data_IF_253248837589
#
_entry.id   IF_253248837589
#
_cell.length_a   1.000
_cell.length_b   1.000
_cell.length_c   1.000
_cell.angle_alpha   90.00
_cell.angle_beta   90.00
_cell.angle_gamma   90.00
#
_symmetry.space_group_name_H-M   'P 1'
#
loop_
_entity.id
_entity.type
_entity.pdbx_description
1 polymer ?
#
# COMPACT_ATOMS: atom_id res chain seq x y z
N UNK A 1 -4.74 4.81 22.64
CA UNK A 1 -4.36 4.46 21.13
C UNK A 1 -4.71 3.23 20.55
N UNK A 2 -3.82 2.35 21.03
CA UNK A 2 -4.26 0.85 20.26
C UNK A 2 -5.57 -0.32 20.97
N UNK A 3 -5.84 0.18 22.09
CA UNK A 3 -7.22 0.13 22.25
C UNK A 3 -8.78 0.46 21.44
N UNK A 4 -8.30 2.11 21.22
CA UNK A 4 -9.18 2.67 20.65
C UNK A 4 -9.40 2.19 19.38
N UNK A 5 -8.30 1.92 18.56
CA UNK A 5 -8.30 1.43 17.03
C UNK A 5 -8.58 -0.49 16.80
N UNK A 6 -8.88 -0.80 18.19
CA UNK A 6 -8.71 -2.38 18.33
C UNK A 6 -7.22 -3.31 17.87
N UNK A 7 -6.30 -2.40 18.12
CA UNK A 7 -4.98 -3.22 17.79
C UNK A 7 -4.36 -4.32 19.06
N UNK A 8 -3.62 -5.20 18.78
CA UNK A 8 -3.16 -6.00 19.79
C UNK A 8 -2.43 -5.52 20.29
N UNK A 9 -2.19 -5.74 21.59
CA UNK A 9 -1.24 -4.84 22.47
C UNK A 9 0.06 -5.16 21.52
N UNK A 10 0.68 -6.34 21.02
CA UNK A 10 1.70 -6.24 21.04
C UNK A 10 2.29 -5.12 19.08
N UNK A 11 1.02 -4.22 18.89
CA UNK A 11 1.40 -4.11 17.84
C UNK A 11 2.82 -2.80 18.24
N UNK A 12 3.04 -2.84 17.12
CA UNK A 12 4.66 -1.69 17.37
C UNK A 12 4.32 -0.39 17.59
N UNK A 13 5.64 0.19 18.23
CA UNK A 13 5.07 1.72 18.27
C UNK A 13 5.92 2.28 17.11
N UNK A 14 6.38 1.57 16.25
CA UNK A 14 7.13 1.40 14.57
C UNK A 14 5.75 2.26 13.70
N UNK A 15 4.45 0.85 13.54
CA UNK A 15 3.77 1.15 13.19
C UNK A 15 2.75 2.40 13.14
N UNK A 16 2.60 2.43 14.37
CA UNK A 16 2.01 3.87 15.35
C UNK A 16 2.52 5.53 14.67
N UNK A 17 3.91 5.37 14.73
CA UNK A 17 5.22 6.63 14.71
C UNK A 17 5.01 6.55 13.01
N UNK A 18 5.66 5.78 12.23
CA UNK A 18 5.72 5.91 10.95
C UNK A 18 5.21 6.37 10.16
N UNK A 19 5.62 6.94 9.11
CA UNK A 19 4.47 7.65 8.02
C UNK A 19 3.52 6.89 7.18
N UNK A 20 2.41 7.58 6.93
CA UNK A 20 1.64 7.22 6.48
C UNK A 20 2.15 6.18 5.17
N UNK A 21 2.64 6.89 4.45
CA UNK A 21 3.73 7.18 2.83
C UNK A 21 4.88 5.70 3.25
N UNK A 22 4.71 5.72 4.25
CA UNK A 22 6.17 4.43 5.02
C UNK A 22 5.29 3.54 5.41
N UNK A 23 4.23 2.79 5.00
CA UNK A 23 3.28 2.09 5.72
C UNK A 23 3.14 1.85 7.43
N UNK A 24 2.83 3.44 7.95
CA UNK A 24 2.36 3.57 9.25
C UNK A 24 1.09 4.41 9.08
N UNK A 25 0.73 4.29 10.30
CA UNK A 25 -0.33 5.25 10.91
C UNK A 25 -0.24 6.83 10.66
N UNK A 26 0.99 7.25 10.96
CA UNK A 26 1.64 8.81 10.70
C UNK A 26 1.00 9.83 11.92
N UNK A 27 1.06 9.27 13.52
CA UNK A 27 0.54 9.15 14.30
C UNK A 27 2.09 9.88 14.85
N UNK A 28 2.02 11.47 15.34
CA UNK A 28 3.00 11.89 15.76
C UNK A 28 3.61 11.42 17.18
N UNK A 29 5.10 11.17 17.51
CA UNK A 29 5.67 11.11 18.50
C UNK A 29 5.29 11.94 19.43
N UNK A 30 4.57 12.74 20.60
CA UNK A 30 4.89 13.47 21.68
C UNK A 30 6.50 13.57 21.85
N UNK A 31 6.71 12.64 22.59
CA UNK A 31 8.07 12.79 23.36
C UNK A 31 9.06 13.03 22.57
N UNK A 32 9.04 12.77 21.23
CA UNK A 32 9.73 13.24 19.81
C UNK A 32 10.26 14.46 19.25
N UNK A 33 8.61 14.92 19.04
CA UNK A 33 7.91 15.72 18.14
C UNK A 33 7.79 17.26 19.14
N UNK A 34 7.39 16.94 20.52
CA UNK A 34 7.71 17.99 20.97
C UNK A 34 8.88 19.22 21.24
N UNK A 35 10.18 18.19 21.40
CA UNK A 35 11.38 18.54 22.14
C UNK A 35 12.16 18.90 20.43
N UNK A 36 11.67 18.59 19.44
CA UNK A 36 12.63 18.85 18.11
C UNK A 36 11.53 19.99 17.96
N UNK A 37 10.44 20.82 17.97
CA UNK A 37 9.71 21.73 17.31
C UNK A 37 10.27 22.90 18.42
N UNK A 38 10.32 22.58 19.59
CA UNK A 38 11.24 23.65 20.83
C UNK A 38 12.20 23.65 20.23
N UNK A 39 13.37 23.09 20.01
CA UNK A 39 14.21 23.29 19.68
C UNK A 39 14.74 24.33 18.13
N UNK A 40 14.03 24.03 17.33
CA UNK A 40 13.51 24.48 16.08
C UNK A 40 12.85 25.75 16.01
N UNK A 41 12.17 25.95 17.15
CA UNK A 41 11.54 27.30 17.52
C UNK A 41 12.64 28.34 18.37
N UNK A 42 13.69 27.73 19.02
CA UNK A 42 15.09 28.30 19.99
C UNK A 42 15.73 29.02 18.75
N UNK A 43 16.22 27.96 17.55
CA UNK A 43 17.01 28.17 16.73
C UNK A 43 16.88 28.88 15.78
N UNK A 44 15.47 29.11 15.43
CA UNK A 44 14.93 30.32 15.15
C UNK A 44 15.25 32.12 15.57
N UNK A 45 15.19 31.53 16.81
CA UNK A 45 15.07 32.97 17.90
C UNK A 45 16.27 33.28 18.00
N UNK A 46 17.32 32.82 18.10
CA UNK A 46 18.90 32.39 18.36
C UNK A 46 19.69 33.13 16.84
N UNK A 47 18.67 32.57 15.36
CA UNK A 47 19.12 33.55 13.89
C UNK A 47 18.60 34.58 13.89
N UNK A 48 17.97 34.58 14.57
CA UNK A 48 17.12 35.99 14.46
C UNK A 48 17.68 37.43 14.29
N UNK A 49 18.23 37.80 13.01
CA UNK A 49 18.43 39.45 12.18
C UNK A 49 18.35 40.39 13.15
N UNK A 50 16.79 40.19 14.16
CA UNK A 50 16.47 41.75 14.75
C UNK A 50 17.18 42.62 16.02
N UNK A 51 17.67 42.88 16.19
CA UNK A 51 17.95 43.57 17.72
C UNK A 51 17.44 43.47 18.44
N UNK A 52 16.42 43.74 18.44
CA UNK A 52 15.71 43.53 19.66
C UNK A 52 15.12 41.81 20.23
N UNK A 53 14.96 40.88 18.95
CA UNK A 53 15.29 39.78 19.48
C UNK A 53 16.82 39.45 19.73
N UNK A 54 17.72 39.84 19.15
CA UNK A 54 19.24 39.40 19.83
C UNK A 54 19.17 39.62 21.18
N UNK A 55 18.82 40.74 22.04
CA UNK A 55 18.57 41.09 23.26
C UNK A 55 17.75 40.24 24.08
N UNK A 56 17.04 39.84 23.42
CA UNK A 56 16.01 38.98 24.07
C UNK A 56 16.53 37.63 24.45
N UNK A 57 17.37 37.01 23.43
CA UNK A 57 18.00 35.76 22.99
C UNK A 57 18.91 35.54 24.50
N UNK A 58 19.85 36.69 24.96
CA UNK A 58 20.40 37.33 26.18
C UNK A 58 19.83 36.47 27.21
N UNK A 59 18.89 37.03 27.43
CA UNK A 59 17.77 36.63 28.70
C UNK A 59 17.93 35.27 29.52
N UNK A 60 18.19 35.74 30.53
CA UNK A 60 18.54 34.05 31.56
C UNK A 60 17.30 33.48 31.15
N UNK A 61 16.47 33.23 31.07
CA UNK A 61 15.01 32.19 30.65
C UNK A 61 15.47 32.13 29.74
N UNK A 62 16.19 32.63 28.32
CA UNK A 62 15.94 32.26 27.19
C UNK A 62 17.18 31.28 26.65
N UNK A 63 17.67 31.58 27.67
CA UNK A 63 19.36 30.96 28.00
C UNK A 63 18.91 29.50 28.47
N UNK A 64 18.36 29.71 29.44
CA UNK A 64 17.86 28.45 30.19
C UNK A 64 17.08 27.83 29.16
N UNK A 65 16.24 27.63 28.57
CA UNK A 65 14.97 27.33 27.40
C UNK A 65 15.90 26.57 26.50
N UNK A 66 17.16 27.41 26.31
CA UNK A 66 17.97 26.88 25.00
C UNK A 66 18.85 25.59 25.55
N UNK A 67 19.16 25.52 26.67
CA UNK A 67 19.89 24.23 27.33
C UNK A 67 19.05 23.48 27.59
N UNK A 68 18.01 23.23 27.55
CA UNK A 68 16.53 22.47 27.81
C UNK A 68 16.48 21.72 26.52
N UNK A 69 16.02 22.54 25.40
CA UNK A 69 16.34 21.79 24.10
C UNK A 69 17.43 21.41 23.17
N UNK A 70 18.41 21.76 23.79
CA UNK A 70 19.42 20.94 23.05
C UNK A 70 20.11 19.86 23.94
N UNK A 71 18.91 19.60 24.73
CA UNK A 71 19.08 17.96 25.49
C UNK A 71 19.29 16.50 24.17
N UNK A 72 20.14 15.93 23.77
CA UNK A 72 19.94 14.73 22.84
C UNK A 72 18.30 14.40 22.66
N UNK A 73 18.09 14.13 21.50
CA UNK A 73 16.61 13.67 21.40
C UNK A 73 17.11 11.84 20.80
N UNK A 74 15.94 11.14 21.54
CA UNK A 74 16.68 9.16 20.92
C UNK A 74 15.67 9.03 19.90
N UNK A 75 15.49 7.76 19.28
CA UNK A 75 14.55 7.23 18.97
C UNK A 75 14.78 5.75 18.60
N UNK A 76 14.35 5.02 19.21
CA UNK A 76 15.06 3.11 19.37
C UNK A 76 16.93 3.51 19.45
N UNK A 77 17.11 4.14 20.48
CA UNK A 77 18.79 4.51 21.10
C UNK A 77 19.75 5.01 19.37
N UNK A 78 19.16 5.59 18.66
CA UNK A 78 19.74 6.93 18.05
C UNK A 78 19.51 8.13 18.06
N UNK A 79 20.19 8.79 18.23
CA UNK A 79 19.97 10.59 18.22
C UNK A 79 19.32 10.80 17.22
N UNK A 80 18.74 11.82 17.13
CA UNK A 80 17.72 13.27 16.17
C UNK A 80 17.57 14.45 16.42
N UNK A 81 18.14 14.74 15.26
CA UNK A 81 18.40 16.22 15.89
C UNK A 81 17.53 17.11 14.54
N UNK A 82 16.56 16.38 13.61
CA UNK A 82 15.62 16.86 13.29
C UNK A 82 14.30 16.49 12.60
N UNK A 83 13.46 16.69 12.00
CA UNK A 83 12.36 16.11 11.78
C UNK A 83 12.18 14.97 10.62
N UNK A 84 13.48 15.21 9.73
CA UNK A 84 13.61 14.24 8.39
C UNK A 84 14.27 13.00 8.59
N UNK A 85 15.52 12.97 10.04
CA UNK A 85 16.29 12.12 10.53
C UNK A 85 15.18 11.75 11.36
N UNK A 86 14.15 11.85 12.61
CA UNK A 86 13.53 10.91 12.91
C UNK A 86 12.72 10.59 11.99
N UNK A 87 12.19 10.70 10.60
CA UNK A 87 11.36 9.97 10.01
C UNK A 87 11.90 9.20 9.21
N UNK A 88 13.45 8.81 9.26
CA UNK A 88 14.14 7.62 8.37
C UNK A 88 14.45 7.03 9.51
N UNK A 89 14.83 7.48 10.83
CA UNK A 89 14.95 6.14 11.86
C UNK A 89 13.73 5.44 12.13
N UNK A 90 12.27 6.13 12.71
CA UNK A 90 11.14 5.12 12.53
C UNK A 90 10.77 4.10 11.17
N UNK A 91 11.19 4.53 10.20
CA UNK A 91 11.19 3.60 8.58
C UNK A 91 12.20 2.76 8.74
N UNK A 92 13.19 3.12 9.41
CA UNK A 92 14.55 1.60 9.46
C UNK A 92 14.21 0.56 10.61
N UNK A 93 13.09 1.50 11.82
CA UNK A 93 12.80 0.77 12.91
C UNK A 93 11.90 -0.87 12.31
N UNK A 94 10.78 0.11 11.31
CA UNK A 94 9.48 -0.88 10.86
C UNK A 94 9.87 -2.31 10.43
N UNK A 95 11.04 -1.79 9.29
CA UNK A 95 11.44 -2.74 8.30
C UNK A 95 12.01 -3.86 8.70
N UNK A 96 12.85 -3.99 10.32
CA UNK A 96 13.41 -4.71 11.43
C UNK A 96 12.31 -5.33 12.26
N UNK A 97 11.16 -4.93 11.88
CA UNK A 97 10.13 -6.03 12.38
C UNK A 97 9.67 -7.03 11.96
N UNK A 98 9.10 -8.05 12.28
CA UNK A 98 8.64 -8.96 12.13
C UNK A 98 7.51 -8.85 10.81
N UNK A 99 6.62 -7.92 11.48
CA UNK A 99 5.21 -7.59 10.41
C UNK A 99 5.80 -6.64 9.22
N UNK A 100 6.91 -5.67 10.12
CA UNK A 100 7.48 -4.79 8.50
C UNK A 100 8.61 -5.15 7.49
N UNK A 101 9.13 -6.48 8.15
CA UNK A 101 9.94 -6.71 7.56
C UNK A 101 9.73 -6.85 5.72
N UNK A 102 8.05 -7.13 5.40
CA UNK A 102 7.81 -7.08 3.86
C UNK A 102 7.60 -5.80 3.78
N UNK A 103 7.74 -4.62 4.16
CA UNK A 103 7.35 -2.85 3.88
C UNK A 103 9.14 -2.98 2.75
N UNK A 104 10.47 -3.83 3.11
CA UNK A 104 11.43 -2.82 2.68
C UNK A 104 11.54 -2.72 1.12
N UNK A 105 11.70 -1.70 0.95
CA UNK A 105 12.03 -1.32 -0.60
C UNK A 105 10.92 -1.22 -1.55
N UNK A 106 9.65 -1.17 -1.28
CA UNK A 106 8.61 -1.45 -2.23
C UNK A 106 8.09 0.11 -2.44
N UNK A 107 8.18 0.02 -3.95
CA UNK A 107 7.62 1.23 -4.67
C UNK A 107 6.16 1.00 -4.61
N UNK A 108 5.14 1.44 -3.68
CA UNK A 108 3.52 1.62 -2.97
C UNK A 108 3.02 2.85 -3.77
N UNK A 109 2.28 3.31 -4.88
CA UNK A 109 1.13 3.98 -5.14
C UNK A 109 1.07 5.43 -4.13
N UNK A 110 1.27 6.83 -3.77
CA UNK A 110 0.76 7.14 -2.87
C UNK A 110 -0.67 7.13 -2.27
N UNK A 111 -1.58 6.83 -3.46
CA UNK A 111 -3.00 6.72 -3.43
C UNK A 111 -3.60 5.90 -2.88
N UNK A 112 -2.72 4.59 -2.56
CA UNK A 112 -3.04 3.07 -1.77
C UNK A 112 -3.44 3.76 -0.59
N UNK A 113 -2.70 4.76 -0.46
CA UNK A 113 -3.19 5.25 1.32
C UNK A 113 -3.88 6.34 1.72
N UNK A 114 -4.81 7.01 0.75
CA UNK A 114 -5.73 8.03 0.83
C UNK A 114 -7.01 7.28 2.16
N UNK A 115 -7.24 6.74 1.73
CA UNK A 115 -8.08 5.74 3.11
C UNK A 115 -7.64 6.01 4.09
N UNK A 116 -6.75 5.80 4.78
CA UNK A 116 -6.07 6.34 6.09
C UNK A 116 -5.51 7.64 6.20
N UNK A 117 -5.07 8.30 4.99
CA UNK A 117 -5.61 9.86 5.51
C UNK A 117 -6.77 10.54 5.95
N UNK A 118 -7.77 10.20 5.13
CA UNK A 118 -9.49 10.07 5.07
C UNK A 118 -10.63 9.32 5.66
N UNK A 119 -10.43 8.80 6.78
CA UNK A 119 -11.02 7.72 7.67
C UNK A 119 -12.07 8.00 7.48
N UNK A 120 -12.66 9.34 7.33
CA UNK A 120 -14.33 9.72 7.72
C UNK A 120 -14.80 8.80 6.40
N UNK A 121 -13.81 8.71 4.84
CA UNK A 121 -15.04 7.68 4.00
C UNK A 121 -15.03 6.14 4.13
N UNK A 122 -14.32 6.01 5.26
CA UNK A 122 -14.04 4.17 5.36
C UNK A 122 -14.96 4.00 6.04
N UNK A 123 -15.88 2.82 6.45
CA UNK A 123 -16.77 1.98 6.86
C UNK A 123 -15.66 1.76 8.43
N UNK A 124 -15.93 2.49 9.49
CA UNK A 124 -15.34 2.29 10.71
C UNK A 124 -14.40 0.67 10.87
N UNK A 125 -15.66 -0.17 10.69
CA UNK A 125 -15.39 -1.63 11.06
C UNK A 125 -14.12 -2.03 9.68
N UNK A 126 -14.19 -1.51 8.68
CA UNK A 126 -13.45 -2.17 7.18
C UNK A 126 -11.82 -1.10 7.88
N UNK A 127 -12.19 0.66 8.21
CA UNK A 127 -10.84 1.06 8.83
C UNK A 127 -9.82 0.03 9.52
N UNK A 128 -10.56 -0.10 10.82
CA UNK A 128 -9.79 -1.31 11.77
C UNK A 128 -9.09 -2.38 11.00
N UNK A 129 -10.14 -3.25 10.72
CA UNK A 129 -9.21 -4.06 10.22
C UNK A 129 -8.78 -4.25 9.24
N UNK A 130 -8.80 -3.14 8.04
CA UNK A 130 -7.63 -2.87 6.93
C UNK A 130 -6.51 -2.25 7.48
N UNK A 131 -6.53 -1.78 9.13
CA UNK A 131 -4.86 -1.80 9.59
C UNK A 131 -4.36 -3.54 10.18
N UNK A 132 -5.54 -3.64 10.49
CA UNK A 132 -5.14 -5.30 10.94
C UNK A 132 -4.46 -6.15 9.96
N UNK A 133 -5.07 -5.78 8.80
CA UNK A 133 -4.94 -6.96 7.61
C UNK A 133 -3.01 -6.29 7.23
N UNK A 134 -3.07 -5.10 7.49
CA UNK A 134 -1.81 -4.30 6.79
C UNK A 134 -0.79 -4.36 7.15
N UNK A 135 -0.89 -4.48 8.73
CA UNK A 135 0.65 -4.43 9.42
C UNK A 135 0.71 -6.04 9.89
N UNK A 136 -0.02 -7.18 9.54
CA UNK A 136 -0.07 -9.02 9.52
C UNK A 136 -0.68 -8.72 11.15
N UNK A 137 -1.44 -8.12 11.61
CA UNK A 137 -1.62 -8.23 13.47
C UNK A 137 -3.25 -8.66 12.82
N UNK A 138 -3.80 -9.17 12.11
CA UNK A 138 -4.45 -10.68 12.34
C UNK A 138 -4.54 -11.60 13.16
N UNK A 139 -5.23 -11.95 14.00
CA UNK A 139 -4.91 -13.46 15.08
C UNK A 139 -4.66 -14.32 13.57
N UNK A 140 -3.92 -15.54 14.00
CA UNK A 140 -3.61 -16.43 13.22
C UNK A 140 -2.75 -17.27 14.16
N UNK A 141 -2.41 -18.96 13.97
CA UNK A 141 -2.06 -19.77 14.64
C UNK A 141 -0.66 -19.28 14.76
N UNK A 142 0.09 -19.18 13.29
CA UNK A 142 1.48 -18.68 13.59
C UNK A 142 1.58 -17.77 14.27
N UNK A 143 0.89 -16.15 14.63
CA UNK A 143 0.65 -15.12 14.94
C UNK A 143 0.76 -15.41 16.70
N UNK A 144 0.16 -16.30 16.90
CA UNK A 144 -0.03 -16.80 18.55
C UNK A 144 0.77 -17.73 18.89
N UNK A 145 1.44 -18.35 17.91
CA UNK A 145 3.00 -18.98 18.59
C UNK A 145 4.08 -18.44 18.73
N UNK A 146 3.69 -17.04 17.85
CA UNK A 146 5.26 -16.38 18.61
C UNK A 146 5.87 -16.22 20.38
N UNK A 147 6.86 -16.67 20.47
CA UNK A 147 7.23 -17.23 21.44
C UNK A 147 7.11 -18.46 21.86
N UNK A 148 6.02 -19.90 21.43
CA UNK A 148 6.06 -20.62 21.99
C UNK A 148 7.20 -22.00 21.61
N UNK A 149 7.83 -22.60 21.82
CA UNK A 149 8.91 -23.70 21.67
C UNK A 149 8.68 -24.37 20.39
N UNK A 150 7.42 -24.84 20.02
CA UNK A 150 6.87 -26.08 19.41
C UNK A 150 6.00 -24.88 18.72
N UNK A 151 6.05 -25.15 16.97
CA UNK A 151 5.17 -24.66 16.03
C UNK A 151 3.88 -25.66 16.09
N UNK A 152 2.74 -24.54 16.31
CA UNK A 152 1.31 -25.13 16.29
C UNK A 152 1.31 -25.88 15.07
N UNK A 153 1.09 -27.51 15.55
CA UNK A 153 0.48 -28.26 14.05
C UNK A 153 -0.80 -27.49 13.46
N UNK A 154 -0.08 -27.70 12.19
CA UNK A 154 -1.44 -27.15 11.11
C UNK A 154 -2.16 -28.25 10.60
N UNK A 155 -3.43 -28.31 11.33
CA UNK A 155 -4.38 -30.05 11.22
C UNK A 155 -4.45 -29.96 8.94
N UNK A 156 -3.74 -28.77 8.97
CA UNK A 156 -4.40 -28.79 7.34
C UNK A 156 -3.03 -29.01 6.61
N UNK A 157 -2.01 -29.14 6.85
CA UNK A 157 -1.07 -29.09 6.25
C UNK A 157 -0.16 -27.66 5.30
N UNK A 158 -0.60 -26.96 5.78
CA UNK A 158 -0.87 -25.24 5.43
C UNK A 158 -0.16 -24.75 5.94
N UNK A 159 0.74 -23.40 6.30
CA UNK A 159 0.90 -22.57 6.93
C UNK A 159 -0.41 -21.09 7.17
N UNK A 160 -0.48 -20.79 8.24
CA UNK A 160 -1.94 -20.35 8.55
C UNK A 160 -0.83 -18.91 9.23
N UNK A 161 -0.77 -18.77 7.36
CA UNK A 161 0.32 -17.05 7.51
C UNK A 161 -0.87 -16.43 6.38
N UNK A 162 -1.33 -14.78 6.81
CA UNK A 162 -1.84 -14.21 6.03
C UNK A 162 -2.06 -13.90 4.91
N UNK A 163 -0.47 -14.41 4.33
CA UNK A 163 0.02 -13.95 2.82
C UNK A 163 -0.31 -15.55 2.26
N UNK A 164 0.01 -16.44 2.57
CA UNK A 164 -0.48 -17.80 2.40
C UNK A 164 -2.13 -17.67 2.39
N UNK A 165 -2.99 -17.11 3.20
CA UNK A 165 -4.30 -17.77 3.12
C UNK A 165 -4.98 -16.19 2.08
N UNK A 166 -4.29 -15.39 2.06
CA UNK A 166 -4.68 -14.35 0.93
C UNK A 166 -4.56 -14.70 -0.65
N UNK A 167 -2.63 -15.41 -0.52
CA UNK A 167 -2.46 -15.34 -1.78
C UNK A 167 -2.63 -17.21 -3.00
N UNK A 168 -2.47 -17.87 -2.05
CA UNK A 168 -2.16 -19.17 -2.26
C UNK A 168 -3.16 -20.42 -2.01
N UNK A 169 -3.92 -20.55 -0.43
CA UNK A 169 -4.13 -21.58 0.44
C UNK A 169 -5.47 -22.07 -0.76
N UNK A 170 -5.42 -23.05 -0.75
CA UNK A 170 -6.51 -24.02 -1.58
C UNK A 170 -8.08 -23.92 -1.40
N UNK A 171 -8.08 -23.82 0.16
CA UNK A 171 -9.11 -23.17 0.84
C UNK A 171 -10.21 -22.17 0.71
N UNK A 172 -9.03 -21.08 0.41
CA UNK A 172 -9.79 -19.75 -0.10
C UNK A 172 -9.42 -19.15 -1.89
N UNK A 173 -9.51 -20.53 -2.58
CA UNK A 173 -9.41 -20.34 -3.87
C UNK A 173 -10.51 -19.57 -4.62
N UNK A 174 -11.36 -19.69 -4.21
CA UNK A 174 -12.56 -19.34 -4.61
C UNK A 174 -13.09 -17.56 -4.26
N UNK A 175 -12.63 -17.57 -2.85
CA UNK A 175 -12.62 -16.03 -2.33
C UNK A 175 -11.77 -15.46 -2.92
N UNK A 176 -10.44 -15.83 -3.30
CA UNK A 176 -9.93 -15.20 -4.11
C UNK A 176 -9.52 -14.80 -5.94
N UNK A 177 -10.26 -15.67 -6.26
CA UNK A 177 -10.85 -15.56 -7.77
C UNK A 177 -12.17 -14.52 -7.89
N UNK A 178 -13.15 -14.40 -6.59
CA UNK A 178 -14.56 -13.21 -6.59
C UNK A 178 -13.28 -12.09 -5.94
N UNK A 179 -12.23 -12.24 -5.38
CA UNK A 179 -11.82 -10.43 -5.21
C UNK A 179 -10.71 -10.57 -6.10
N UNK A 180 -10.07 -11.35 -7.15
CA UNK A 180 -9.79 -10.50 -8.23
C UNK A 180 -10.76 -10.24 -9.38
N UNK A 181 -11.86 -10.73 -9.61
CA UNK A 181 -12.82 -10.98 -10.76
C UNK A 181 -13.62 -9.02 -10.33
N UNK A 182 -13.98 -9.29 -8.97
CA UNK A 182 -14.16 -7.63 -8.40
C UNK A 182 -13.46 -6.42 -8.62
N UNK A 183 -12.20 -6.67 -8.35
CA UNK A 183 -10.88 -5.39 -8.54
C UNK A 183 -11.15 -5.34 -10.26
N UNK A 184 -11.35 -6.28 -11.16
CA UNK A 184 -11.27 -6.28 -12.93
C UNK A 184 -12.99 -5.23 -12.78
N UNK A 185 -13.40 -5.66 -12.51
CA UNK A 185 -14.99 -5.31 -12.59
C UNK A 185 -14.78 -3.76 -12.00
N UNK A 186 -14.42 -3.33 -11.11
CA UNK A 186 -14.23 -2.17 -10.43
C UNK A 186 -13.48 -0.95 -11.50
N UNK A 187 -12.40 -1.24 -11.91
CA UNK A 187 -11.67 -1.13 -12.45
C UNK A 187 -12.48 -0.30 -13.98
N UNK A 188 -12.65 -1.78 -14.39
CA UNK A 188 -13.82 -1.36 -15.63
C UNK A 188 -14.58 -0.71 -15.70
N UNK A 189 -15.55 -0.93 -14.20
CA UNK A 189 -16.86 0.09 -14.12
C UNK A 189 -15.84 1.95 -14.38
N UNK A 190 -14.71 1.90 -13.41
CA UNK A 190 -14.41 3.45 -13.08
C UNK A 190 -14.08 3.86 -14.26
N UNK A 191 -13.15 3.26 -15.32
CA UNK A 191 -12.91 3.66 -16.48
C UNK A 191 -13.78 4.43 -17.89
N UNK A 192 -14.82 3.06 -17.68
CA UNK A 192 -16.47 3.63 -18.20
C UNK A 192 -17.23 5.04 -18.05
N UNK A 193 -17.03 5.18 -16.57
CA UNK A 193 -17.25 6.01 -16.22
C UNK A 193 -16.49 7.73 -16.52
N UNK A 194 -15.64 7.32 -16.89
CA UNK A 194 -14.60 8.57 -17.43
C UNK A 194 -14.53 8.28 -19.37
N UNK A 195 -15.64 7.60 -19.57
CA UNK A 195 -15.62 7.65 -21.05
C UNK A 195 -14.95 7.07 -22.19
N UNK A 196 -13.90 6.12 -21.08
CA UNK A 196 -12.94 5.05 -22.19
C UNK A 196 -13.89 3.50 -22.74
N UNK A 197 -13.31 3.33 -23.90
CA UNK A 197 -14.04 2.28 -23.84
C UNK A 197 -12.76 0.88 -24.05
N UNK A 198 -14.03 -0.19 -22.67
CA UNK A 198 -13.44 -0.99 -21.92
C UNK A 198 -14.08 -2.84 -22.23
N UNK A 199 -12.76 -3.35 -22.81
CA UNK A 199 -13.26 -4.55 -22.94
C UNK A 199 -12.41 -5.68 -21.59
N UNK A 200 -14.12 -6.25 -20.89
CA UNK A 200 -13.54 -7.03 -19.64
C UNK A 200 -12.95 -8.36 -20.05
N UNK A 201 -11.77 -9.37 -19.88
CA UNK A 201 -11.71 -10.68 -20.45
C UNK A 201 -12.17 -10.46 -21.60
N UNK A 202 -10.90 -10.07 -22.67
CA UNK A 202 -11.35 -10.37 -24.16
C UNK A 202 -10.69 -11.12 -24.65
N UNK A 203 -11.21 -12.52 -25.28
CA UNK A 203 -10.40 -13.84 -26.09
C UNK A 203 -9.95 -13.18 -27.47
N UNK A 204 -8.68 -13.44 -27.31
CA UNK A 204 -7.65 -12.47 -28.39
C UNK A 204 -7.02 -13.40 -29.58
N UNK A 205 -7.04 -14.17 -30.09
CA UNK A 205 -6.30 -14.66 -31.34
C UNK A 205 -4.81 -14.72 -30.99
N UNK A 206 -3.70 -15.69 -31.05
CA UNK A 206 -2.77 -15.83 -30.91
C UNK A 206 -2.25 -16.82 -31.45
N UNK A 207 -1.83 -16.56 -33.10
CA UNK A 207 -1.71 -17.69 -33.90
C UNK A 207 -1.95 -19.42 -33.79
N UNK A 208 -1.74 -20.62 -33.29
CA UNK A 208 -2.48 -21.41 -32.96
C UNK A 208 -3.22 -21.72 -31.55
N UNK A 209 -3.14 -20.34 -31.16
CA UNK A 209 -3.67 -20.08 -29.27
C UNK A 209 -4.39 -18.81 -29.42
N UNK A 210 -4.80 -18.46 -27.76
CA UNK A 210 -5.72 -17.54 -27.43
C UNK A 210 -5.17 -17.20 -26.31
N UNK A 211 -5.00 -15.50 -26.10
CA UNK A 211 -4.33 -15.30 -24.64
C UNK A 211 -5.61 -14.12 -24.34
N UNK A 212 -5.84 -14.29 -22.74
CA UNK A 212 -7.09 -13.70 -22.17
C UNK A 212 -6.53 -12.68 -21.05
N UNK A 213 -6.26 -11.62 -21.61
CA UNK A 213 -5.90 -10.34 -20.67
C UNK A 213 -6.98 -9.82 -19.95
N UNK A 214 -7.02 -9.51 -18.29
CA UNK A 214 -8.66 -9.01 -17.59
C UNK A 214 -9.21 -7.84 -18.36
N UNK A 215 -8.49 -6.90 -18.94
CA UNK A 215 -9.17 -5.69 -19.88
C UNK A 215 -7.93 -5.34 -20.39
N UNK A 216 -8.74 -4.85 -21.72
CA UNK A 216 -7.96 -3.77 -22.98
C UNK A 216 -8.90 -2.47 -22.91
N UNK A 217 -8.14 -1.47 -23.39
CA UNK A 217 -9.27 -0.18 -22.65
C UNK A 217 -8.60 0.38 -24.33
N UNK A 218 -9.52 1.32 -24.44
CA UNK A 218 -8.94 2.13 -25.88
C UNK A 218 -9.38 3.25 -24.71
N UNK A 219 -7.78 4.02 -25.08
CA UNK A 219 -7.65 5.74 -24.28
C UNK A 219 -6.86 6.64 -25.22
N UNK A 220 -7.84 7.33 -25.89
CA UNK A 220 -7.60 8.19 -27.49
C UNK A 220 -7.13 6.95 -28.00
N UNK A 221 -5.23 7.72 -28.50
CA UNK A 221 -4.48 7.39 -29.64
C UNK A 221 -3.74 6.03 -28.66
N UNK A 222 -4.03 5.10 -27.69
CA UNK A 222 -3.49 4.07 -27.36
C UNK A 222 -4.57 2.89 -26.57
N UNK A 223 -4.29 1.78 -27.08
CA UNK A 223 -4.33 0.56 -26.50
C UNK A 223 -3.71 0.00 -25.38
N UNK A 224 -5.00 0.09 -24.10
CA UNK A 224 -3.48 -0.30 -22.96
C UNK A 224 -4.33 -1.76 -22.78
N UNK A 225 -3.47 -3.01 -22.31
CA UNK A 225 -3.54 -3.70 -21.63
C UNK A 225 -3.34 -4.02 -20.57
N UNK A 226 -4.61 -4.35 -19.85
CA UNK A 226 -4.20 -3.74 -18.26
C UNK A 226 -5.16 -5.48 -17.32
N UNK A 227 -4.17 -5.98 -16.92
CA UNK A 227 -3.57 -7.27 -16.79
C UNK A 227 -3.78 -7.60 -14.52
N UNK A 228 -4.46 -7.42 -14.25
CA UNK A 228 -5.04 -7.37 -13.21
C UNK A 228 -3.62 -8.97 -11.85
N UNK A 229 -3.46 -8.13 -11.25
CA UNK A 229 -2.54 -8.92 -10.24
C UNK A 229 -2.65 -8.81 -9.17
N UNK A 230 -3.29 -10.02 -7.94
CA UNK A 230 -3.12 -9.74 -6.51
C UNK A 230 -1.89 -10.41 -6.26
N UNK A 231 -0.39 -9.45 -5.47
CA UNK A 231 0.71 -10.37 -4.95
C UNK A 231 1.18 -9.63 -3.74
N UNK A 232 2.37 -10.59 -3.10
CA UNK A 232 2.80 -9.82 -2.06
C UNK A 232 4.05 -8.93 -2.31
N UNK A 233 3.67 -7.78 -1.77
CA UNK A 233 4.13 -6.28 -2.21
C UNK A 233 5.34 -6.44 -2.53
N UNK A 234 6.42 -7.67 -1.95
CA UNK A 234 7.79 -7.64 -2.92
C UNK A 234 8.16 -8.04 -3.80
N UNK A 235 6.42 -8.49 -5.04
CA UNK A 235 6.98 -9.58 -5.73
C UNK A 235 5.88 -8.38 -6.94
N UNK A 236 5.97 -7.12 -6.46
CA UNK A 236 5.18 -6.26 -7.75
C UNK A 236 6.58 -5.38 -8.93
N UNK A 237 7.57 -5.70 -8.50
CA UNK A 237 8.36 -5.09 -9.53
C UNK A 237 8.43 -7.00 -10.16
N UNK A 238 8.59 -7.59 -10.16
CA UNK A 238 8.50 -8.75 -10.83
C UNK A 238 7.36 -9.28 -11.43
N UNK A 239 5.95 -8.99 -11.10
CA UNK A 239 4.97 -9.50 -11.41
C UNK A 239 4.50 -8.66 -12.50
N UNK A 240 4.92 -6.99 -12.60
CA UNK A 240 4.47 -6.36 -13.69
C UNK A 240 5.28 -6.75 -14.40
N UNK A 241 6.98 -7.18 -14.76
CA UNK A 241 7.66 -7.44 -15.44
C UNK A 241 7.29 -9.11 -16.30
N UNK A 242 6.58 -10.01 -16.11
CA UNK A 242 5.97 -10.99 -15.91
C UNK A 242 4.91 -10.95 -16.69
N UNK A 243 3.75 -10.35 -16.34
CA UNK A 243 2.43 -9.49 -17.24
C UNK A 243 3.15 -8.89 -18.75
N UNK A 244 3.83 -7.97 -18.22
CA UNK A 244 4.59 -7.26 -19.29
C UNK A 244 5.30 -7.97 -20.46
N UNK A 245 5.87 -8.70 -19.86
CA UNK A 245 6.50 -10.64 -20.96
C UNK A 245 5.46 -11.29 -21.89
N UNK A 246 4.17 -11.37 -20.62
CA UNK A 246 3.20 -12.48 -21.41
C UNK A 246 2.55 -11.94 -22.66
N UNK A 247 2.30 -10.45 -23.03
CA UNK A 247 1.12 -9.94 -23.22
C UNK A 247 2.33 -8.71 -25.01
N UNK A 248 3.32 -8.47 -24.56
CA UNK A 248 4.12 -7.60 -25.28
C UNK A 248 5.35 -8.15 -26.27
N UNK A 249 4.15 -8.76 -27.17
CA UNK A 249 4.91 -9.37 -28.72
C UNK A 249 4.22 -8.91 -29.51
N UNK A 250 4.83 -9.38 -30.67
CA UNK A 250 4.56 -8.43 -32.31
C UNK A 250 3.19 -9.25 -32.69
N UNK A 251 2.99 -10.47 -32.48
CA UNK A 251 2.10 -11.27 -32.74
C UNK A 251 0.30 -11.17 -32.12
N UNK A 252 0.72 -10.55 -30.48
CA UNK A 252 -0.57 -10.42 -29.23
C UNK A 252 -0.68 -8.86 -30.03
N UNK A 253 0.35 -8.74 -30.20
CA UNK A 253 -0.24 -6.91 -30.25
C UNK A 253 -0.65 -6.62 -32.17
N UNK A 254 -0.66 -7.19 -32.76
CA UNK A 254 -1.44 -7.10 -33.72
C UNK A 254 -2.34 -7.66 -34.34
N UNK A 255 -2.60 -8.40 -33.21
CA UNK A 255 -4.29 -9.09 -32.50
C UNK A 255 -4.65 -8.56 -32.03
N UNK A 256 -4.80 -8.04 -30.83
CA UNK A 256 -5.26 -6.58 -30.08
C UNK A 256 -5.75 -6.02 -31.02
N UNK A 257 -4.88 -5.08 -32.06
CA UNK A 257 -4.97 -4.15 -33.09
C UNK A 257 -6.42 -4.56 -34.07
N UNK A 258 -6.40 -5.65 -34.18
CA UNK A 258 -7.33 -5.80 -34.79
C UNK A 258 -8.85 -6.25 -34.19
N UNK A 259 -8.50 -6.72 -33.01
CA UNK A 259 -9.80 -7.17 -32.36
C UNK A 259 -10.41 -5.42 -32.04
N UNK A 260 -9.67 -4.83 -31.51
CA UNK A 260 -9.88 -3.50 -31.17
C UNK A 260 -10.53 -2.64 -32.51
N UNK A 261 -10.31 -2.87 -33.87
CA UNK A 261 -10.30 -1.89 -34.99
C UNK A 261 -11.69 -2.61 -35.16
N UNK A 262 -12.01 -3.65 -35.03
CA UNK A 262 -13.54 -4.49 -35.14
C UNK A 262 -14.67 -3.79 -34.57
N UNK A 263 -14.07 -3.78 -33.15
CA UNK A 263 -14.94 -2.68 -32.05
C UNK A 263 -14.87 -1.32 -32.48
N UNK A 264 -14.49 -0.48 -33.05
CA UNK A 264 -14.34 0.70 -33.49
C UNK A 264 -13.26 1.57 -32.94
N UNK A 265 -11.96 1.12 -32.24
CA UNK A 265 -11.26 1.62 -31.64
C UNK A 265 -10.12 1.85 -32.87
N UNK A 266 -10.27 3.23 -32.95
CA UNK A 266 -8.84 3.21 -34.24
C UNK A 266 -7.64 2.88 -33.86
N UNK A 267 -6.84 2.65 -35.17
CA UNK A 267 -5.28 2.11 -34.84
C UNK A 267 -4.79 2.81 -34.34
N UNK A 268 -4.67 2.22 -32.57
CA UNK A 268 -3.71 2.65 -31.76
C UNK A 268 -2.54 1.87 -31.07
N UNK A 269 -1.55 2.87 -30.73
CA UNK A 269 -0.45 1.87 -30.03
C UNK A 269 -0.54 0.92 -28.67
N UNK A 270 -0.39 -0.05 -28.97
CA UNK A 270 -0.80 -1.04 -27.62
C UNK A 270 0.42 -1.34 -26.93
N UNK A 271 0.03 -0.84 -26.00
CA UNK A 271 0.49 -0.40 -24.72
C UNK A 271 0.42 -1.57 -23.06
N UNK A 272 1.70 -2.24 -22.85
CA UNK A 272 1.09 -3.01 -21.62
C UNK A 272 1.43 -2.63 -20.28
N UNK A 273 0.43 -2.67 -19.66
CA UNK A 273 0.20 -1.38 -18.27
C UNK A 273 -0.49 -2.53 -17.23
N UNK A 274 -0.18 -3.27 -16.50
CA UNK A 274 -0.21 -4.55 -16.14
C UNK A 274 -1.14 -3.85 -14.38
N UNK A 275 -2.23 -4.08 -13.83
CA UNK A 275 -2.41 -3.19 -12.63
C UNK A 275 -2.19 -4.59 -11.33
N UNK A 276 -1.01 -3.93 -10.75
CA UNK A 276 -0.43 -4.68 -9.89
C UNK A 276 -0.56 -4.36 -8.36
N UNK A 277 -1.58 -5.37 -7.58
CA UNK A 277 -1.81 -4.88 -6.09
C UNK A 277 -1.75 -6.03 -4.98
N UNK A 278 -1.78 -5.64 -3.99
CA UNK A 278 -1.23 -6.88 -2.73
C UNK A 278 -2.32 -7.24 -2.27
N UNK A 279 -2.59 -8.43 -1.19
CA UNK A 279 -3.30 -8.76 -0.83
C UNK A 279 -3.93 -7.39 0.35
N UNK A 280 -2.90 -6.81 1.21
CA UNK A 280 -3.10 -5.96 1.96
C UNK A 280 -3.35 -4.13 1.74
N UNK A 281 -3.70 -4.13 0.28
CA UNK A 281 -4.20 -3.29 -0.58
C UNK A 281 -3.24 -1.85 -1.06
N UNK A 282 -2.03 -2.61 -1.21
CA UNK A 282 -1.33 -1.49 -1.51
C UNK A 282 -0.98 -1.82 -3.36
N UNK A 283 -0.90 -0.52 -3.97
CA UNK A 283 -0.83 -0.56 -5.35
C UNK A 283 0.28 -0.18 -6.04
N UNK A 284 1.05 -1.04 -6.86
CA UNK A 284 2.24 -0.87 -7.10
C UNK A 284 2.61 0.58 -7.71
N UNK A 285 3.62 1.27 -7.67
CA UNK A 285 3.64 2.62 -8.15
C UNK A 285 3.59 3.27 -9.69
N UNK A 286 3.99 1.90 -10.21
CA UNK A 286 3.94 2.32 -11.88
C UNK A 286 2.28 2.25 -12.28
N UNK A 287 1.73 0.77 -11.82
CA UNK A 287 0.01 0.89 -11.84
C UNK A 287 -0.75 1.93 -11.64
N UNK A 288 -0.35 2.34 -10.41
CA UNK A 288 -0.75 3.74 -9.48
C UNK A 288 -0.59 4.92 -10.71
N UNK A 289 0.47 5.12 -10.88
CA UNK A 289 0.38 6.27 -12.08
C UNK A 289 -0.08 6.17 -13.42
N UNK A 290 -0.28 4.66 -13.74
CA UNK A 290 -0.87 4.74 -15.02
C UNK A 290 -2.39 4.91 -15.06
N UNK A 291 -2.68 4.01 -13.86
CA UNK A 291 -4.14 4.46 -13.45
C UNK A 291 -4.81 6.04 -13.32
N UNK A 292 -3.78 6.55 -12.54
CA UNK A 292 -3.77 8.47 -12.91
C UNK A 292 -3.70 9.06 -14.21
N UNK A 293 -2.86 8.55 -15.32
CA UNK A 293 -2.73 9.01 -16.68
C UNK A 293 -3.75 8.85 -17.09
N UNK A 294 -4.47 7.67 -17.15
CA UNK A 294 -6.36 7.48 -17.32
C UNK A 294 -7.11 7.78 -16.65
N UNK A 295 -6.56 8.90 -15.84
CA UNK A 295 -8.32 9.97 -15.70
C UNK A 295 -8.29 9.23 -14.16
N UNK A 296 -7.76 8.09 -13.40
CA UNK A 296 -8.22 7.96 -11.89
C UNK A 296 -7.97 8.88 -10.99
N UNK A 297 -8.53 9.07 -9.79
CA UNK A 297 -8.08 9.85 -9.46
C UNK A 297 -8.05 9.48 -7.93
N UNK A 298 -7.44 9.81 -7.01
CA UNK A 298 -6.54 9.07 -5.81
C UNK A 298 -7.45 8.24 -5.13
N UNK A 299 -8.95 8.86 -4.75
CA UNK A 299 -10.22 8.40 -4.45
C UNK A 299 -10.04 7.27 -5.04
N UNK A 300 -10.46 6.59 -6.57
CA UNK A 300 -10.99 6.15 -7.67
C UNK A 300 -9.71 4.51 -6.49
N UNK A 301 -8.34 5.43 -7.16
CA UNK A 301 -7.49 3.96 -6.33
C UNK A 301 -7.62 3.71 -4.96
N UNK A 302 -8.08 4.81 -4.22
CA UNK A 302 -8.37 4.05 -2.62
C UNK A 302 -9.73 2.82 -2.90
N UNK A 303 -10.37 3.11 -3.33
CA UNK A 303 -11.40 2.49 -3.42
C UNK A 303 -11.30 1.15 -3.88
N UNK A 304 -10.51 0.83 -5.14
CA UNK A 304 -10.04 -0.09 -5.59
C UNK A 304 -8.89 -1.18 -4.55
N UNK A 305 -8.15 -0.17 -3.79
CA UNK A 305 -7.32 -1.01 -2.63
C UNK A 305 -8.53 -1.48 -1.52
N UNK A 306 -9.24 -0.52 -1.03
CA UNK A 306 -10.45 -0.93 -0.39
C UNK A 306 -10.63 -1.95 -0.41
N UNK A 307 -11.52 -2.15 -1.77
CA UNK A 307 -12.31 -3.15 -2.44
C UNK A 307 -11.43 -4.43 -1.88
N UNK A 308 -10.14 -4.86 -2.62
CA UNK A 308 -8.97 -5.16 -2.19
C UNK A 308 -8.61 -5.63 -0.95
N UNK A 309 -8.80 -4.69 0.29
CA UNK A 309 -8.86 -5.17 1.72
C UNK A 309 -9.89 -5.84 1.95
N UNK A 310 -11.00 -5.63 1.71
CA UNK A 310 -12.29 -5.85 2.28
C UNK A 310 -12.68 -7.47 1.95
N UNK A 311 -11.94 -7.73 0.67
CA UNK A 311 -11.82 -9.03 -0.39
C UNK A 311 -11.14 -10.48 0.76
N UNK A 312 -9.60 -9.48 0.41
CA UNK A 312 -8.68 -10.05 1.30
C UNK A 312 -9.19 -10.25 3.00
N UNK A 313 -9.65 -9.62 3.57
CA UNK A 313 -10.52 -10.21 4.42
C UNK A 313 -11.93 -11.48 4.58
N UNK A 314 -12.40 -11.25 3.62
CA UNK A 314 -13.05 -12.24 3.60
C UNK A 314 -12.44 -13.35 2.86
N UNK A 315 -11.18 -13.26 2.49
CA UNK A 315 -10.74 -14.93 2.33
C UNK A 315 -10.31 -15.11 3.47
N UNK A 316 -9.51 -14.33 4.63
CA UNK A 316 -9.17 -14.38 5.88
C UNK A 316 -10.01 -15.01 6.58
N UNK A 317 -11.59 -14.34 6.62
CA UNK A 317 -13.13 -15.22 7.52
C UNK A 317 -13.09 -16.24 6.21
N UNK A 318 -13.28 -17.03 5.65
CA UNK A 318 -13.50 -18.21 5.50
C UNK A 318 -12.42 -18.91 5.71
N UNK A 319 -10.97 -18.86 5.70
CA UNK A 319 -10.57 -19.50 6.15
C UNK A 319 -10.79 -20.04 7.59
N UNK A 320 -11.00 -19.09 8.25
CA UNK A 320 -11.31 -18.61 10.07
C UNK A 320 -12.51 -19.50 10.05
N UNK A 321 -13.30 -19.57 8.95
CA UNK A 321 -14.86 -20.35 9.72
C UNK A 321 -14.49 -21.99 9.61
N UNK A 322 -13.43 -22.26 8.73
CA UNK A 322 -13.06 -23.66 8.52
C UNK A 322 -12.72 -23.99 9.70
N UNK A 323 -11.83 -23.44 10.69
CA UNK A 323 -10.66 -23.25 11.74
C UNK A 323 -11.77 -24.11 13.32
#
# INVERSE_FOLDING_TARGET
MRTWLRLPKDTTLTFMHSKIDGNGLGISCLETTIPLEQRAKCERLVNSGTLEVANIVQCKAVVSDTAVVNVPIFVYGKPVGFKLEKEKVWLEAVVKTHDGADLMNIQVGRASFYWLRNPKYVFPLLFIRGLQLRDELLTTKVRSGRGYRRAPEDLRGCPELIGHISEKCSVTYDARCARHNRVVQMIGRLLRARGHSVFVEPIIPSSSTFCKPDLVVGCGSSILVMDVTIVSSRRFVKSWQLKVGKYDNPATNGMITTVCAYNHLERNAVKHTPTVLSDRGELYQKSSMELRRIGLTDRDISDICLLTIADSLKCYDTYMRMT
#
